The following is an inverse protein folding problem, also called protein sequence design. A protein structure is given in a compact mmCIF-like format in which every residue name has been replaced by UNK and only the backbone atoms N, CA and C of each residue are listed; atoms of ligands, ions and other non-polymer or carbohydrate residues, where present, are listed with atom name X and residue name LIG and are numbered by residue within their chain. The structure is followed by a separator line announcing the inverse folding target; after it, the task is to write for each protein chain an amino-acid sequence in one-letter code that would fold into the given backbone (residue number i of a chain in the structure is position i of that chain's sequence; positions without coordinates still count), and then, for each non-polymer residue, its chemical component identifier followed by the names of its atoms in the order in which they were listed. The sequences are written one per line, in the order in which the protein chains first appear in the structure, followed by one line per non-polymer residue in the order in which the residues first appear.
data_IF_671444149097
#
_entry.id   IF_671444149097
#
_cell.length_a   1.000
_cell.length_b   1.000
_cell.length_c   1.000
_cell.angle_alpha   90.00
_cell.angle_beta   90.00
_cell.angle_gamma   90.00
#
_symmetry.space_group_name_H-M   'P 1'
#
loop_
_entity.id
_entity.type
_entity.pdbx_description
1 polymer ?
#
# COMPACT_ATOMS: atom_id res chain seq x y z
N UNK A 1 -8.55 -10.01 1.73
CA UNK A 1 -6.43 -9.97 1.97
C UNK A 1 -5.89 -8.50 2.44
N UNK A 2 -4.61 -8.82 2.94
CA UNK A 2 -4.16 -7.49 3.39
C UNK A 2 -3.10 -7.55 3.13
N UNK A 3 -2.02 -6.15 2.99
CA UNK A 3 -0.29 -6.32 2.33
C UNK A 3 -0.10 -4.62 3.26
N UNK A 4 0.98 -5.24 3.74
CA UNK A 4 1.48 -3.63 3.68
C UNK A 4 1.92 -2.42 3.29
N UNK A 5 2.57 -1.43 3.53
CA UNK A 5 2.53 0.00 2.43
C UNK A 5 3.84 0.19 2.88
N UNK A 6 4.30 1.45 2.82
CA UNK A 6 6.14 1.57 3.02
C UNK A 6 6.60 2.24 1.88
N UNK A 7 6.85 2.11 0.26
CA UNK A 7 6.91 0.35 0.37
C UNK A 7 7.82 -0.65 1.39
N UNK A 8 7.92 -1.80 1.54
CA UNK A 8 8.20 -2.96 2.15
C UNK A 8 8.39 -2.67 3.34
N UNK A 9 7.06 -2.62 3.61
CA UNK A 9 6.19 -2.68 5.25
C UNK A 9 5.70 -4.13 5.20
N UNK A 10 5.97 -4.71 6.06
CA UNK A 10 5.16 -6.21 6.49
C UNK A 10 3.99 -6.20 6.60
N UNK A 11 3.34 -6.97 5.76
CA UNK A 11 1.65 -7.22 5.79
C UNK A 11 1.25 -7.87 7.08
N UNK A 12 2.05 -8.38 7.74
CA UNK A 12 1.92 -8.56 9.09
C UNK A 12 1.77 -7.85 10.07
N UNK A 13 1.74 -6.75 9.75
CA UNK A 13 1.28 -5.63 10.74
C UNK A 13 0.41 -5.24 11.35
N UNK A 14 -0.72 -5.46 10.21
CA UNK A 14 -2.23 -5.26 10.20
C UNK A 14 -2.84 -6.76 11.43
N UNK A 15 -2.19 -7.89 11.19
CA UNK A 15 -3.23 -8.82 11.89
C UNK A 15 -2.33 -9.03 13.15
N UNK A 16 -1.10 -8.70 13.49
CA UNK A 16 -0.97 -8.25 14.76
C UNK A 16 -0.73 -7.01 15.61
N UNK A 17 -1.70 -6.07 15.06
CA UNK A 17 -2.16 -4.81 15.55
C UNK A 17 -3.49 -4.73 15.44
N UNK A 18 -4.62 -6.04 15.99
CA UNK A 18 -5.13 -6.63 16.25
C UNK A 18 -6.45 -6.33 15.12
N UNK A 19 -5.80 -6.29 13.84
CA UNK A 19 -7.17 -7.19 12.85
C UNK A 19 -6.88 -8.70 13.22
N UNK A 20 -6.17 -9.31 13.48
CA UNK A 20 -6.08 -10.73 13.64
C UNK A 20 -6.59 -11.40 14.91
N UNK A 21 -6.72 -12.59 15.31
CA UNK A 21 -7.01 -13.12 16.44
C UNK A 21 -6.07 -12.81 17.43
N UNK A 22 -4.79 -12.41 17.30
CA UNK A 22 -3.86 -11.09 18.58
C UNK A 22 -3.29 -10.65 18.15
N UNK A 23 -2.92 -9.78 19.01
CA UNK A 23 -2.05 -8.55 19.16
C UNK A 23 -0.89 -8.70 19.81
N UNK A 24 0.29 -8.24 19.48
CA UNK A 24 1.70 -8.59 20.24
C UNK A 24 2.09 -7.33 21.02
N UNK A 25 1.86 -7.73 22.50
CA UNK A 25 2.08 -7.04 23.38
C UNK A 25 3.57 -7.61 24.22
N UNK A 26 4.05 -6.39 25.05
CA UNK A 26 5.58 -6.38 25.58
C UNK A 26 5.26 -6.66 26.69
N UNK A 27 6.16 -7.75 27.30
CA UNK A 27 5.86 -8.15 28.85
C UNK A 27 7.18 -7.50 29.60
N UNK A 28 7.26 -7.63 31.47
CA UNK A 28 7.75 -6.84 31.70
C UNK A 28 9.50 -7.00 31.61
N UNK A 29 10.02 -8.15 30.55
CA UNK A 29 11.38 -8.12 30.60
C UNK A 29 11.49 -7.92 28.32
N UNK A 30 10.63 -7.07 28.40
CA UNK A 30 10.76 -6.93 27.21
C UNK A 30 10.25 -7.55 25.85
N UNK A 31 9.96 -8.82 26.24
CA UNK A 31 9.16 -10.19 25.27
C UNK A 31 8.24 -9.47 24.69
N UNK A 32 7.97 -9.72 23.23
CA UNK A 32 6.76 -9.86 22.44
C UNK A 32 5.50 -11.39 23.18
N UNK A 33 4.50 -10.76 23.55
CA UNK A 33 3.30 -11.88 23.99
C UNK A 33 1.62 -11.72 23.37
N UNK A 34 1.72 -12.74 22.91
CA UNK A 34 0.23 -12.91 22.07
C UNK A 34 -0.96 -12.27 23.01
N UNK A 35 -1.88 -11.52 23.09
CA UNK A 35 -3.02 -11.28 23.78
C UNK A 35 -4.04 -11.21 22.86
N UNK A 36 -5.04 -11.59 23.33
CA UNK A 36 -6.48 -11.63 21.96
C UNK A 36 -7.25 -9.98 21.99
N UNK A 37 -7.31 -10.20 20.99
CA UNK A 37 -7.54 -8.58 19.82
C UNK A 37 -8.50 -8.44 20.61
N UNK A 38 -9.49 -7.51 21.00
CA UNK A 38 -10.64 -6.93 21.49
C UNK A 38 -11.53 -7.43 19.95
N UNK A 39 -11.16 -7.02 19.26
CA UNK A 39 -11.62 -6.48 17.81
C UNK A 39 -11.19 -7.19 16.85
N UNK A 40 -10.98 -8.51 16.71
CA UNK A 40 -10.84 -9.26 15.71
C UNK A 40 -11.17 -9.51 14.00
N UNK A 41 -10.79 -8.94 13.12
CA UNK A 41 -11.85 -9.20 12.12
C UNK A 41 -12.29 -10.65 12.00
N UNK A 42 -11.36 -11.42 12.44
CA UNK A 42 -11.84 -12.79 12.25
C UNK A 42 -12.32 -13.50 13.00
N UNK A 43 -13.16 -12.76 13.61
CA UNK A 43 -14.58 -12.97 13.81
C UNK A 43 -15.75 -12.89 13.13
N UNK A 44 -15.28 -12.75 11.69
CA UNK A 44 -16.91 -12.19 10.63
C UNK A 44 -15.93 -12.77 9.05
N UNK A 45 -14.65 -12.26 9.03
CA UNK A 45 -14.28 -12.77 8.01
C UNK A 45 -12.71 -13.76 8.09
N UNK A 46 -12.32 -14.18 6.69
CA UNK A 46 -11.11 -14.92 6.80
C UNK A 46 -10.33 -13.44 6.26
N UNK A 47 -9.08 -13.65 6.87
CA UNK A 47 -7.97 -12.40 6.87
C UNK A 47 -6.71 -13.39 6.30
N UNK A 48 -6.85 -13.29 5.02
CA UNK A 48 -5.11 -13.23 4.35
C UNK A 48 -4.04 -11.91 4.63
N UNK A 49 -3.52 -12.66 5.36
CA UNK A 49 -1.86 -11.15 5.42
C UNK A 49 -1.26 -12.06 4.03
N UNK A 50 -0.50 -10.94 3.76
CA UNK A 50 0.80 -10.95 2.80
C UNK A 50 1.78 -10.46 2.81
N UNK A 51 2.99 -10.74 2.93
CA UNK A 51 4.62 -9.59 2.84
C UNK A 51 4.22 -9.84 1.57
N UNK A 52 5.07 -8.40 0.70
CA UNK A 52 4.30 -7.98 -0.29
C UNK A 52 5.37 -6.56 -0.47
N UNK A 53 6.22 -6.40 -1.46
CA UNK A 53 6.65 -7.38 -2.68
C UNK A 53 7.62 -8.43 -1.92
N UNK A 54 8.39 -9.17 -3.17
CA UNK A 54 9.33 -10.06 -2.88
C UNK A 54 10.72 -8.95 -1.74
N UNK A 55 11.63 -9.82 -0.97
CA UNK A 55 12.24 -8.98 -0.38
C UNK A 55 11.45 -8.64 1.61
N UNK A 56 10.11 -8.44 1.65
CA UNK A 56 9.21 -8.20 2.53
C UNK A 56 9.55 -8.89 3.50
N UNK A 57 9.57 -8.76 5.09
CA UNK A 57 9.03 -9.59 6.07
C UNK A 57 9.88 -10.57 6.00
N UNK A 58 9.00 -11.74 6.10
CA UNK A 58 9.08 -13.05 5.31
C UNK A 58 9.01 -13.95 3.97
N UNK A 59 8.83 -12.76 2.83
CA UNK A 59 8.79 -13.24 1.74
C UNK A 59 10.49 -12.89 1.14
N UNK A 60 11.16 -13.86 0.85
CA UNK A 60 12.22 -13.60 0.11
C UNK A 60 12.59 -14.52 -1.34
N UNK A 61 13.68 -14.20 -2.00
CA UNK A 61 13.80 -14.65 -3.19
C UNK A 61 15.50 -14.29 -3.51
N UNK A 62 15.75 -14.61 -4.87
CA UNK A 62 17.21 -14.40 -5.18
C UNK A 62 16.56 -12.74 -5.87
N UNK A 63 17.66 -12.28 -6.09
CA UNK A 63 17.97 -10.69 -6.70
C UNK A 63 17.55 -10.78 -7.77
N UNK A 64 17.18 -11.25 -8.77
CA UNK A 64 16.28 -11.00 -9.78
C UNK A 64 14.59 -11.28 -9.72
N UNK A 65 14.23 -11.75 -8.41
CA UNK A 65 12.78 -11.77 -8.00
C UNK A 65 12.41 -10.47 -7.22
N UNK A 66 13.60 -9.58 -6.88
CA UNK A 66 13.10 -8.26 -6.31
C UNK A 66 12.68 -7.40 -7.62
N UNK A 67 11.56 -6.41 -6.78
CA UNK A 67 10.64 -5.40 -7.75
C UNK A 67 10.78 -3.62 -7.78
N UNK A 68 11.26 -3.58 -8.71
CA UNK A 68 11.52 -2.12 -8.07
C UNK A 68 9.97 -0.88 -9.20
N UNK A 69 9.10 -1.69 -9.42
CA UNK A 69 7.84 -0.86 -9.55
C UNK A 69 6.77 -1.84 -9.08
N UNK A 70 5.25 -0.82 -8.54
CA UNK A 70 4.14 -1.07 -8.13
C UNK A 70 3.75 -2.25 -9.39
N UNK A 71 3.72 -2.11 -10.46
CA UNK A 71 3.22 -2.77 -11.64
C UNK A 71 3.76 -4.16 -11.41
N UNK A 72 4.64 -3.90 -11.48
CA UNK A 72 6.08 -5.56 -11.77
C UNK A 72 5.89 -6.50 -9.89
N UNK A 73 5.74 -5.87 -8.91
CA UNK A 73 5.18 -6.35 -8.09
C UNK A 73 3.44 -6.96 -8.15
N UNK A 74 2.48 -6.18 -8.65
CA UNK A 74 1.36 -6.91 -8.87
C UNK A 74 1.39 -7.84 -9.83
N UNK A 75 2.40 -8.47 -10.89
CA UNK A 75 2.43 -9.82 -11.23
C UNK A 75 2.31 -10.61 -10.39
N UNK A 76 3.43 -10.83 -9.38
CA UNK A 76 3.91 -11.32 -8.47
C UNK A 76 2.19 -11.32 -7.24
N UNK A 77 1.76 -10.82 -6.99
CA UNK A 77 0.92 -10.92 -5.94
C UNK A 77 -0.30 -11.71 -7.06
N UNK A 78 -0.44 -11.14 -7.87
CA UNK A 78 -1.85 -12.50 -8.98
C UNK A 78 -1.33 -13.68 -8.88
N UNK A 79 -0.18 -13.71 -9.35
CA UNK A 79 0.73 -15.28 -9.61
C UNK A 79 0.23 -15.92 -8.46
N UNK A 80 0.85 -15.39 -6.98
CA UNK A 80 0.62 -15.74 -5.98
C UNK A 80 -0.97 -16.19 -5.26
N UNK A 81 -2.05 -15.38 -5.97
CA UNK A 81 -3.72 -15.57 -5.73
C UNK A 81 -3.82 -16.61 -6.58
N UNK A 82 -3.53 -16.68 -7.40
CA UNK A 82 -3.75 -18.44 -8.58
C UNK A 82 -3.20 -18.98 -8.10
N UNK A 83 -2.32 -18.96 -7.46
CA UNK A 83 -1.45 -20.69 -6.35
C UNK A 83 -2.39 -20.87 -4.92
N UNK A 84 -2.42 -19.64 -4.61
CA UNK A 84 -3.64 -19.85 -3.49
C UNK A 84 -4.89 -20.38 -3.76
N UNK A 85 -5.57 -19.61 -4.71
CA UNK A 85 -6.48 -20.33 -5.12
C UNK A 85 -7.09 -21.81 -5.47
N UNK A 86 -5.96 -22.43 -6.26
CA UNK A 86 -5.97 -23.40 -6.75
C UNK A 86 -5.33 -24.39 -5.20
N UNK A 87 -4.57 -23.89 -4.28
CA UNK A 87 -4.30 -24.72 -3.09
C UNK A 87 -5.68 -25.34 -2.32
N UNK A 88 -6.35 -24.11 -2.14
CA UNK A 88 -7.69 -23.67 -1.19
C UNK A 88 -8.60 -23.26 -2.15
N UNK A 89 -9.01 -24.19 -2.87
CA UNK A 89 -10.24 -23.85 -3.61
C UNK A 89 -11.63 -23.74 -3.44
N UNK A 90 -12.08 -23.85 -1.99
CA UNK A 90 -13.24 -23.65 -1.13
C UNK A 90 -13.25 -22.21 -1.01
N UNK A 91 -11.87 -21.57 -0.89
CA UNK A 91 -11.69 -20.23 -0.71
C UNK A 91 -12.12 -19.13 -1.65
N UNK A 92 -12.08 -19.80 -2.92
CA UNK A 92 -12.05 -18.94 -4.19
C UNK A 92 -14.00 -18.19 -4.80
N UNK A 93 -14.87 -19.18 -4.00
CA UNK A 93 -15.88 -18.35 -4.26
C UNK A 93 -16.23 -17.72 -3.39
N UNK A 94 -15.63 -17.51 -2.07
CA UNK A 94 -15.81 -16.40 -0.87
C UNK A 94 -15.67 -15.01 -2.07
N UNK A 95 -16.76 -14.05 -1.13
CA UNK A 95 -15.99 -12.32 -1.80
C UNK A 95 -14.42 -12.55 -1.38
N UNK A 96 -14.10 -11.84 -2.13
CA UNK A 96 -12.49 -11.20 -1.80
C UNK A 96 -12.45 -9.41 -1.35
N UNK A 97 -12.38 -9.34 -0.76
CA UNK A 97 -11.71 -7.73 -0.43
C UNK A 97 -10.07 -7.30 -0.26
N UNK A 98 -9.73 -6.37 -1.11
CA UNK A 98 -8.06 -6.42 -0.75
C UNK A 98 -8.42 -4.61 0.01
N UNK A 99 -7.45 -4.69 1.38
CA UNK A 99 -7.24 -3.82 2.22
C UNK A 99 -5.41 -3.45 2.29
N UNK A 100 -5.58 -2.25 2.10
CA UNK A 100 -3.89 -1.57 2.69
C UNK A 100 -3.78 -0.19 2.88
N UNK A 101 -2.84 0.22 3.10
CA UNK A 101 -2.96 1.59 3.81
C UNK A 101 -1.27 2.22 3.17
N UNK A 102 -1.06 3.80 3.71
CA UNK A 102 0.09 4.07 3.16
C UNK A 102 0.38 4.33 1.90
N UNK A 103 1.51 3.66 1.38
CA UNK A 103 2.17 3.18 0.06
C UNK A 103 1.16 2.31 -0.85
N UNK A 104 0.04 1.32 -0.43
CA UNK A 104 -1.26 0.74 -0.47
C UNK A 104 -1.89 1.48 -1.43
N UNK A 105 -2.23 2.55 -1.20
CA UNK A 105 -2.57 3.65 -2.47
C UNK A 105 -1.93 3.38 -3.97
N UNK A 106 -0.83 3.08 -3.95
CA UNK A 106 0.13 2.88 -5.66
C UNK A 106 -0.42 1.33 -5.75
N UNK A 107 -0.12 0.53 -4.66
CA UNK A 107 0.04 -0.97 -4.56
C UNK A 107 -1.57 -1.82 -5.20
N UNK A 108 -2.48 -1.70 -4.63
CA UNK A 108 -3.48 -1.63 -4.61
C UNK A 108 -4.44 -1.76 -6.40
N UNK A 109 -4.18 -0.36 -6.70
CA UNK A 109 -4.95 -0.36 -8.20
C UNK A 109 -4.07 -0.69 -9.17
N UNK A 110 -2.46 -1.16 -9.05
CA UNK A 110 -2.07 -1.59 -9.85
C UNK A 110 -2.35 -3.25 -9.86
N UNK A 111 -2.75 -3.77 -8.67
CA UNK A 111 -2.95 -5.51 -8.76
C UNK A 111 -4.36 -5.46 -9.30
N UNK A 112 -5.29 -4.05 -8.94
CA UNK A 112 -6.53 -4.54 -9.46
C UNK A 112 -6.34 -4.65 -10.91
N UNK A 113 -5.22 -3.35 -11.63
CA UNK A 113 -5.47 -3.28 -13.34
C UNK A 113 -4.40 -4.45 -13.67
N UNK A 114 -3.28 -5.29 -12.67
CA UNK A 114 -3.08 -6.96 -13.70
C UNK A 114 -3.85 -7.81 -13.76
N UNK A 115 -4.79 -7.52 -12.73
CA UNK A 115 -5.80 -9.24 -12.13
C UNK A 115 -6.93 -8.95 -13.63
N UNK A 116 -7.78 -7.46 -13.63
CA UNK A 116 -8.32 -7.67 -14.88
C UNK A 116 -7.69 -7.82 -16.13
N UNK A 117 -6.46 -7.63 -16.71
CA UNK A 117 -5.71 -7.58 -17.71
C UNK A 117 -5.81 -9.11 -18.32
N UNK A 118 -5.26 -9.46 -16.85
CA UNK A 118 -4.90 -11.38 -17.28
C UNK A 118 -6.34 -12.43 -17.28
N UNK A 119 -7.31 -11.64 -16.55
CA UNK A 119 -8.77 -11.87 -16.08
C UNK A 119 -9.68 -11.86 -18.07
N UNK A 120 -9.49 -10.99 -18.38
CA UNK A 120 -9.94 -10.67 -20.03
C UNK A 120 -9.27 -11.41 -21.03
N UNK A 121 -7.67 -11.62 -20.87
CA UNK A 121 -7.07 -12.58 -21.86
C UNK A 121 -7.46 -13.88 -21.14
N UNK A 122 -7.60 -14.51 -20.42
CA UNK A 122 -8.43 -15.68 -19.96
C UNK A 122 -9.23 -16.17 -20.36
N UNK A 123 -10.52 -14.75 -20.18
CA UNK A 123 -11.63 -15.08 -21.01
C UNK A 123 -11.55 -15.58 -22.78
N UNK A 124 -10.42 -14.80 -23.11
CA UNK A 124 -10.30 -14.89 -24.62
C UNK A 124 -9.49 -16.03 -25.09
N UNK A 125 -8.84 -17.06 -24.10
CA UNK A 125 -8.34 -18.20 -23.73
C UNK A 125 -9.51 -19.47 -23.66
N UNK A 126 -9.87 -20.08 -24.91
CA UNK A 126 -10.79 -21.20 -24.11
C UNK A 126 -10.01 -22.39 -23.25
N UNK A 127 -8.71 -22.52 -23.76
CA UNK A 127 -7.82 -23.51 -22.69
C UNK A 127 -7.16 -22.72 -21.62
N UNK A 128 -7.37 -21.66 -20.91
CA UNK A 128 -7.32 -21.39 -19.77
C UNK A 128 -7.46 -21.89 -18.70
N UNK A 129 -6.87 -22.47 -17.85
CA UNK A 129 -6.78 -22.90 -16.37
C UNK A 129 -7.09 -21.61 -15.54
N UNK A 130 -7.09 -20.35 -15.73
CA UNK A 130 -7.16 -19.60 -14.94
C UNK A 130 -8.67 -19.14 -13.98
N UNK A 131 -8.06 -19.03 -12.95
CA UNK A 131 -9.44 -18.64 -12.21
C UNK A 131 -9.88 -17.47 -11.85
N UNK A 132 -11.01 -17.06 -12.42
CA UNK A 132 -11.58 -15.85 -13.25
C UNK A 132 -12.20 -15.01 -11.48
N UNK A 133 -11.08 -14.40 -11.23
CA UNK A 133 -11.69 -13.58 -9.93
C UNK A 133 -11.44 -12.71 -9.80
N UNK A 134 -12.24 -11.28 -9.48
CA UNK A 134 -12.17 -10.08 -9.18
C UNK A 134 -12.06 -9.85 -7.79
N UNK A 135 -11.53 -8.76 -7.21
CA UNK A 135 -12.11 -8.43 -5.89
C UNK A 135 -13.12 -7.43 -5.89
N UNK A 136 -14.63 -7.83 -5.13
CA UNK A 136 -15.58 -7.02 -5.01
C UNK A 136 -15.72 -5.89 -4.06
N UNK A 137 -14.60 -5.88 -3.76
CA UNK A 137 -14.42 -4.60 -2.36
C UNK A 137 -13.05 -4.16 -2.49
N UNK A 138 -12.43 -3.06 -2.17
CA UNK A 138 -11.47 -2.47 -1.14
C UNK A 138 -11.44 -1.48 -0.67
N UNK A 139 -10.60 -1.78 0.53
CA UNK A 139 -10.16 -1.26 1.36
C UNK A 139 -8.98 -0.35 2.00
N UNK A 140 -9.20 1.34 1.54
CA UNK A 140 -7.42 2.15 1.63
C UNK A 140 -8.03 2.92 2.53
N UNK A 141 -6.75 2.90 3.67
CA UNK A 141 -6.36 3.51 5.10
C UNK A 141 -5.50 4.52 4.82
N UNK A 142 -5.22 5.44 5.02
CA UNK A 142 -4.53 6.88 4.77
C UNK A 142 -3.47 6.90 3.79
N UNK A 143 -4.07 6.77 2.72
CA UNK A 143 -3.55 6.54 1.59
C UNK A 143 -2.44 7.57 0.77
N UNK A 144 -1.31 7.46 0.34
CA UNK A 144 -0.85 7.94 -0.94
C UNK A 144 -0.93 7.46 -2.29
N UNK A 145 -1.96 8.23 -2.82
CA UNK A 145 -2.45 7.96 -4.36
C UNK A 145 -2.08 8.77 -5.45
N UNK A 146 -1.92 9.87 -5.31
CA UNK A 146 -2.06 10.88 -6.01
C UNK A 146 -0.96 12.07 -5.41
N UNK A 147 -0.03 12.32 -5.84
CA UNK A 147 1.23 13.00 -5.16
C UNK A 147 1.19 14.37 -5.36
N UNK A 148 0.49 14.76 -6.43
CA UNK A 148 0.20 16.40 -6.73
C UNK A 148 -0.65 16.68 -5.65
N UNK A 149 -1.81 16.05 -5.83
CA UNK A 149 -2.77 16.50 -4.51
C UNK A 149 -2.37 16.60 -3.52
N UNK A 150 -1.95 15.50 -2.95
CA UNK A 150 -0.58 15.37 -1.93
C UNK A 150 -0.12 16.40 -1.40
N UNK A 151 0.92 17.26 -2.10
CA UNK A 151 1.53 17.94 -2.05
C UNK A 151 0.64 19.28 -1.90
N UNK A 152 -0.10 19.77 -2.62
CA UNK A 152 -1.02 20.92 -2.61
C UNK A 152 -1.86 20.88 -1.37
N UNK A 153 -2.18 20.18 -0.71
CA UNK A 153 -2.89 19.71 0.95
C UNK A 153 -1.90 19.86 2.09
N UNK A 154 -0.65 19.75 1.85
CA UNK A 154 0.54 19.52 3.06
C UNK A 154 0.39 20.76 3.70
N UNK A 155 0.81 21.94 2.88
CA UNK A 155 0.62 23.21 3.67
C UNK A 155 -1.00 23.34 3.90
N UNK A 156 -1.74 23.40 3.55
CA UNK A 156 -3.22 23.62 4.02
C UNK A 156 -3.06 22.84 5.64
N UNK A 157 -2.86 21.57 5.47
CA UNK A 157 -2.90 20.63 6.67
C UNK A 157 -2.14 20.48 7.61
N UNK A 158 -0.92 21.28 7.46
CA UNK A 158 0.14 21.26 8.48
C UNK A 158 0.33 22.55 9.49
N UNK A 159 0.10 23.90 8.12
CA UNK A 159 0.21 25.40 8.76
C UNK A 159 -1.23 25.99 8.87
N UNK A 160 -2.50 25.43 8.86
CA UNK A 160 -3.56 26.43 9.15
C UNK A 160 -4.14 26.00 11.01
N UNK A 161 -4.38 26.52 11.25
CA UNK A 161 -4.46 26.84 13.07
C UNK A 161 -6.13 26.01 13.25
N UNK A 162 -6.08 25.13 13.58
CA UNK A 162 -6.91 24.21 14.35
C UNK A 162 -8.23 25.57 14.94
N UNK A 163 -8.80 24.80 15.60
CA UNK A 163 -10.04 25.61 16.34
C UNK A 163 -9.52 25.91 17.42
N UNK A 164 -8.46 25.05 18.12
CA UNK A 164 -8.01 25.91 19.55
C UNK A 164 -7.28 26.96 19.13
N UNK A 165 -6.57 27.17 17.89
CA UNK A 165 -5.22 28.36 17.26
C UNK A 165 -3.90 27.56 17.69
N UNK A 166 -3.69 26.57 17.39
CA UNK A 166 -2.34 25.49 17.20
C UNK A 166 -2.59 24.99 16.14
N UNK A 167 -0.83 25.10 15.63
CA UNK A 167 -0.66 24.45 13.97
C UNK A 167 0.41 23.64 14.07
N UNK A 168 0.34 22.42 13.46
CA UNK A 168 1.14 21.97 13.53
C UNK A 168 2.80 21.85 13.37
N UNK A 169 2.94 23.10 12.57
CA UNK A 169 4.54 23.67 12.65
C UNK A 169 3.79 25.16 12.46
N UNK A 170 5.65 25.73 12.90
CA UNK A 170 5.43 27.46 13.28
C UNK A 170 5.31 27.85 12.23
N UNK A 171 5.03 29.02 12.39
CA UNK A 171 5.18 30.28 11.15
C UNK A 171 6.33 30.01 10.62
N UNK A 172 7.58 29.99 10.52
CA UNK A 172 8.65 30.21 9.79
C UNK A 172 8.84 28.72 8.85
N UNK A 173 8.54 27.45 9.36
CA UNK A 173 8.41 26.29 8.79
C UNK A 173 7.56 26.42 7.62
N UNK A 174 6.51 26.54 7.85
CA UNK A 174 5.40 27.31 6.91
C UNK A 174 5.34 28.05 6.25
N UNK A 175 6.36 29.33 5.99
CA UNK A 175 6.94 30.20 4.85
C UNK A 175 7.43 29.42 4.31
N UNK A 176 8.63 28.75 4.78
CA UNK A 176 9.56 27.82 3.85
C UNK A 176 8.62 26.63 3.41
N UNK A 177 7.90 25.96 3.76
CA UNK A 177 6.98 25.56 2.85
C UNK A 177 6.14 25.92 2.00
N UNK A 178 5.51 27.12 1.91
CA UNK A 178 4.90 27.69 1.08
C UNK A 178 5.65 27.86 -0.22
N UNK A 179 6.82 28.75 0.17
CA UNK A 179 8.05 28.78 -0.91
C UNK A 179 8.68 27.83 -2.11
N UNK A 180 8.40 26.54 -1.13
CA UNK A 180 9.32 25.34 -1.99
C UNK A 180 7.75 24.63 -2.60
N UNK A 181 6.87 24.78 -2.45
CA UNK A 181 5.66 24.35 -2.80
C UNK A 181 5.30 23.88 -4.15
N UNK A 182 5.73 25.15 -4.88
CA UNK A 182 5.43 25.67 -6.56
C UNK A 182 6.58 24.48 -7.37
N UNK A 183 7.62 24.66 -6.95
CA UNK A 183 8.82 23.83 -7.98
C UNK A 183 8.48 22.55 -7.59
N UNK A 184 8.34 21.51 -6.19
CA UNK A 184 7.56 20.54 -6.14
C UNK A 184 6.43 20.06 -6.80
N UNK A 185 5.26 20.98 -6.99
CA UNK A 185 4.59 20.65 -7.53
C UNK A 185 4.79 20.66 -9.23
N UNK A 186 5.49 21.61 -9.74
CA UNK A 186 5.70 21.39 -10.93
C UNK A 186 6.60 20.24 -11.41
N UNK A 187 7.43 20.36 -10.87
CA UNK A 187 8.24 18.65 -10.91
C UNK A 187 7.45 17.29 -11.33
N UNK A 188 6.55 17.06 -10.07
CA UNK A 188 5.87 16.04 -9.93
C UNK A 188 5.00 16.46 -11.12
N UNK A 189 3.83 17.55 -11.72
CA UNK A 189 3.79 17.68 -12.80
C UNK A 189 4.20 16.75 -14.10
N UNK A 190 5.87 17.86 -13.72
CA UNK A 190 6.39 17.13 -15.57
C UNK A 190 6.85 15.70 -15.37
N UNK A 191 6.83 14.73 -14.02
CA UNK A 191 7.12 13.47 -13.91
C UNK A 191 6.32 12.67 -14.90
N UNK A 192 4.44 13.02 -14.28
CA UNK A 192 3.69 12.24 -15.15
C UNK A 192 3.27 12.48 -16.31
N UNK A 193 4.14 13.98 -17.27
CA UNK A 193 4.12 13.93 -18.53
C UNK A 193 5.24 12.99 -19.35
N UNK A 194 6.48 12.99 -18.47
CA UNK A 194 8.00 12.45 -18.87
C UNK A 194 7.74 11.12 -19.17
N UNK A 195 7.60 10.49 -17.68
CA UNK A 195 7.35 9.38 -16.96
C UNK A 195 8.71 8.85 -16.66
N UNK A 196 9.86 9.19 -16.89
CA UNK A 196 11.32 8.84 -17.11
C UNK A 196 11.51 8.65 -15.48
N UNK A 197 12.55 7.78 -15.58
CA UNK A 197 13.42 7.67 -14.18
C UNK A 197 13.63 8.63 -13.60
N UNK A 198 14.51 9.47 -14.09
CA UNK A 198 15.00 11.02 -13.72
C UNK A 198 14.48 12.05 -13.03
N UNK A 199 13.18 11.93 -14.33
CA UNK A 199 11.94 12.83 -14.05
C UNK A 199 11.04 12.33 -12.73
N UNK A 200 10.90 11.13 -12.14
CA UNK A 200 10.76 10.65 -11.05
C UNK A 200 11.42 10.59 -10.08
N UNK A 201 12.75 10.69 -10.25
CA UNK A 201 13.80 11.14 -8.89
C UNK A 201 14.30 12.97 -8.65
N UNK A 202 13.72 13.58 -9.25
CA UNK A 202 13.59 14.94 -9.36
C UNK A 202 12.81 15.27 -8.85
N UNK A 203 11.76 14.95 -8.91
CA UNK A 203 10.49 15.22 -7.87
C UNK A 203 10.07 14.86 -6.62
N UNK A 204 10.66 13.64 -6.42
CA UNK A 204 11.12 13.19 -5.09
C UNK A 204 12.39 13.92 -4.82
N UNK A 205 13.09 14.65 -4.95
CA UNK A 205 14.23 14.71 -4.07
C UNK A 205 13.85 16.90 -3.65
N UNK A 206 13.09 17.38 -4.96
CA UNK A 206 12.40 18.70 -5.19
C UNK A 206 11.39 18.94 -3.73
N UNK A 207 10.65 17.31 -3.90
CA UNK A 207 9.26 17.58 -2.68
C UNK A 207 9.88 17.09 -1.43
N UNK A 208 11.26 16.56 -1.16
CA UNK A 208 11.40 16.05 0.39
C UNK A 208 11.93 17.44 1.17
N UNK A 209 11.02 18.09 1.31
CA UNK A 209 10.73 19.31 2.38
C UNK A 209 10.91 19.08 3.56
N UNK A 210 11.91 18.96 4.44
CA UNK A 210 12.06 18.57 5.96
C UNK A 210 12.11 17.13 5.78
N UNK A 211 12.32 15.98 5.21
CA UNK A 211 12.52 14.80 5.51
C UNK A 211 10.99 13.85 5.22
N UNK A 212 9.94 14.16 4.37
CA UNK A 212 9.12 13.91 4.03
C UNK A 212 8.95 13.57 2.50
#
# INVERSE_FOLDING_TARGET
MTLGGGPGGSGMLFPFSGAGPCSISIDENGHGIPIASPYSWTEHVNVLSIDHPVGVGFSYGERASLRNTSLTAAWDTDDFLQAFWRQYPHLANNEFMISSGSYGGHFVPNIISVIQKRNDEAKSDLSSARILKMPESIMLVNICSDMLTHFRWIHHSLCNRDPGGTMFFNDTVCMDLADQLPECLDSIQYSYQQQTLVSKIDATQKCDIHGW
#
